data_IF_803577385653
#
_entry.id   IF_803577385653
#
_cell.length_a   1.000
_cell.length_b   1.000
_cell.length_c   1.000
_cell.angle_alpha   90.00
_cell.angle_beta   90.00
_cell.angle_gamma   90.00
#
_symmetry.space_group_name_H-M   'P 1'
#
loop_
_entity.id
_entity.type
_entity.pdbx_description
1 polymer ?
#
# COMPACT_ATOMS: atom_id res chain seq x y z
N UNK A 1 61.36 -1.93 -36.26
CA UNK A 1 60.46 -1.52 -35.16
C UNK A 1 59.08 -2.40 -35.80
N UNK A 2 58.50 -3.08 -35.22
CA UNK A 2 57.32 -3.78 -34.98
C UNK A 2 57.03 -3.01 -33.81
N UNK A 3 55.71 -1.97 -33.85
CA UNK A 3 55.35 -0.92 -33.24
C UNK A 3 53.76 -2.39 -31.90
N UNK A 4 53.95 -1.82 -31.16
CA UNK A 4 53.25 -2.52 -29.78
C UNK A 4 51.67 -3.17 -30.53
N UNK A 5 51.58 -3.87 -30.39
CA UNK A 5 49.89 -4.48 -31.00
C UNK A 5 48.71 -3.43 -30.83
N UNK A 6 47.93 -3.39 -31.73
CA UNK A 6 46.51 -2.02 -30.97
C UNK A 6 46.39 -3.13 -30.06
N UNK A 7 45.48 -1.71 -28.96
CA UNK A 7 44.95 -2.37 -27.74
C UNK A 7 43.38 -3.18 -28.04
N UNK A 8 43.42 -4.53 -27.33
CA UNK A 8 41.91 -5.42 -27.52
C UNK A 8 41.50 -4.96 -26.40
N UNK A 9 40.27 -5.81 -26.52
CA UNK A 9 38.99 -5.93 -25.21
C UNK A 9 39.12 -7.49 -25.43
N UNK A 10 39.08 -8.47 -23.98
CA UNK A 10 38.67 -9.65 -23.60
C UNK A 10 37.25 -9.65 -23.69
N UNK A 11 36.97 -10.44 -24.62
CA UNK A 11 35.35 -11.12 -24.20
C UNK A 11 35.43 -12.63 -23.85
N UNK A 12 34.34 -12.69 -22.65
CA UNK A 12 34.90 -14.21 -21.68
C UNK A 12 33.54 -14.18 -20.83
N UNK A 13 33.64 -15.50 -21.22
CA UNK A 13 32.21 -15.98 -20.66
C UNK A 13 32.32 -16.17 -19.13
N UNK A 14 30.89 -16.11 -18.74
CA UNK A 14 30.86 -16.31 -17.18
C UNK A 14 30.81 -17.62 -16.82
N UNK A 15 31.38 -18.00 -15.75
CA UNK A 15 31.40 -19.46 -15.31
C UNK A 15 33.02 -19.95 -15.47
N UNK A 16 32.83 -21.35 -14.99
CA UNK A 16 34.46 -22.16 -15.15
C UNK A 16 34.98 -21.59 -14.26
N UNK A 17 35.58 -20.14 -13.95
CA UNK A 17 36.56 -19.97 -13.01
C UNK A 17 35.85 -18.66 -12.26
N UNK A 18 36.62 -18.18 -11.20
CA UNK A 18 35.85 -16.68 -10.75
C UNK A 18 36.38 -15.22 -11.52
N UNK A 19 35.28 -14.27 -11.13
CA UNK A 19 35.72 -13.38 -12.16
C UNK A 19 37.44 -12.71 -12.05
N UNK A 20 38.03 -12.64 -10.97
CA UNK A 20 39.28 -12.44 -10.55
C UNK A 20 40.46 -13.15 -11.70
N UNK A 21 40.21 -14.42 -11.71
CA UNK A 21 41.12 -15.52 -12.58
C UNK A 21 41.24 -14.87 -13.55
N UNK A 22 39.49 -14.30 -14.29
CA UNK A 22 39.59 -14.12 -15.96
C UNK A 22 40.10 -12.68 -15.90
N UNK A 23 39.71 -11.82 -15.27
CA UNK A 23 40.06 -10.53 -14.97
C UNK A 23 41.72 -10.56 -15.06
N UNK A 24 42.25 -11.20 -14.06
CA UNK A 24 44.05 -12.09 -14.26
C UNK A 24 44.64 -12.14 -15.10
N UNK A 25 43.86 -13.14 -15.79
CA UNK A 25 44.31 -13.66 -16.96
C UNK A 25 44.49 -12.88 -18.42
N UNK A 26 43.58 -11.93 -18.15
CA UNK A 26 43.36 -10.61 -19.52
C UNK A 26 44.14 -9.88 -19.09
N UNK A 27 44.64 -9.64 -18.54
CA UNK A 27 45.47 -9.03 -17.57
C UNK A 27 47.03 -9.20 -18.21
N UNK A 28 47.04 -10.17 -17.26
CA UNK A 28 48.39 -10.97 -18.24
C UNK A 28 48.78 -11.25 -19.41
N UNK A 29 47.73 -11.09 -20.10
CA UNK A 29 48.10 -10.87 -21.97
C UNK A 29 47.67 -9.35 -22.25
N UNK A 30 47.73 -8.36 -21.57
CA UNK A 30 47.66 -7.30 -21.71
C UNK A 30 46.94 -6.73 -22.78
N UNK A 31 45.46 -7.08 -22.03
CA UNK A 31 43.78 -6.92 -22.70
C UNK A 31 44.02 -5.41 -21.84
N UNK A 32 43.58 -4.44 -22.98
CA UNK A 32 43.16 -2.81 -22.50
C UNK A 32 41.70 -2.80 -21.50
N UNK A 33 40.85 -3.85 -21.92
CA UNK A 33 39.57 -4.01 -21.11
C UNK A 33 39.04 -5.52 -20.58
N UNK A 34 38.42 -6.14 -20.03
CA UNK A 34 37.65 -7.10 -19.99
C UNK A 34 35.99 -7.22 -19.55
N UNK A 35 35.55 -7.69 -20.75
CA UNK A 35 34.10 -7.81 -21.21
C UNK A 35 33.52 -9.50 -20.57
N UNK A 36 33.09 -9.22 -19.39
CA UNK A 36 32.33 -10.86 -19.09
C UNK A 36 31.04 -10.79 -19.35
N UNK A 37 30.60 -11.59 -20.79
CA UNK A 37 28.96 -11.76 -20.81
C UNK A 37 28.41 -13.04 -20.20
N UNK A 38 26.95 -12.96 -19.44
CA UNK A 38 26.50 -13.42 -18.45
C UNK A 38 25.97 -14.60 -19.01
N UNK A 39 25.45 -15.72 -17.98
CA UNK A 39 24.93 -17.17 -18.63
C UNK A 39 23.37 -16.94 -19.28
N UNK A 40 23.18 -17.89 -19.97
CA UNK A 40 21.65 -17.78 -21.00
C UNK A 40 20.68 -17.29 -19.43
N UNK A 41 20.75 -18.15 -18.66
CA UNK A 41 19.58 -18.44 -17.70
C UNK A 41 18.86 -17.26 -17.14
N UNK A 42 20.21 -15.75 -17.11
CA UNK A 42 19.79 -14.66 -16.36
C UNK A 42 19.63 -13.57 -17.54
N UNK A 43 19.43 -14.40 -18.96
CA UNK A 43 19.27 -12.86 -19.98
C UNK A 43 19.79 -11.89 -19.57
N UNK A 44 19.40 -10.90 -19.96
CA UNK A 44 19.95 -9.00 -19.45
C UNK A 44 20.37 -8.99 -17.92
N UNK A 45 20.27 -9.28 -16.91
CA UNK A 45 21.07 -9.65 -15.79
C UNK A 45 22.51 -9.18 -15.65
N UNK A 46 22.65 -8.21 -15.07
CA UNK A 46 24.04 -8.30 -14.49
C UNK A 46 24.58 -8.36 -12.89
N UNK A 47 25.41 -8.51 -12.86
CA UNK A 47 26.15 -8.80 -11.19
C UNK A 47 27.31 -7.91 -11.47
N UNK A 48 27.27 -7.27 -9.77
CA UNK A 48 28.87 -6.64 -9.64
C UNK A 48 29.54 -7.41 -9.44
N UNK A 49 30.44 -7.60 -9.85
CA UNK A 49 31.79 -8.55 -9.92
C UNK A 49 32.51 -8.02 -8.34
N UNK A 50 33.24 -8.79 -7.87
CA UNK A 50 34.35 -8.65 -6.52
C UNK A 50 35.47 -9.21 -7.40
N UNK A 51 36.38 -8.51 -8.10
CA UNK A 51 38.04 -8.69 -8.51
C UNK A 51 38.51 -7.63 -7.67
N UNK A 52 38.61 -8.04 -6.71
CA UNK A 52 39.76 -7.24 -5.79
C UNK A 52 41.14 -7.87 -5.92
N UNK A 53 42.30 -6.91 -6.26
CA UNK A 53 43.86 -7.40 -6.45
C UNK A 53 43.84 -7.72 -7.91
N UNK A 54 43.39 -6.99 -8.75
CA UNK A 54 43.34 -6.94 -10.53
C UNK A 54 44.05 -5.89 -10.89
N UNK A 55 44.03 -5.03 -10.39
CA UNK A 55 45.13 -3.79 -10.77
C UNK A 55 43.92 -2.54 -11.18
N UNK A 56 44.45 -2.10 -12.34
CA UNK A 56 43.59 -0.75 -13.01
C UNK A 56 42.91 -1.34 -13.83
N UNK A 57 42.27 -2.86 -14.41
CA UNK A 57 42.39 -2.90 -15.08
C UNK A 57 40.54 -3.01 -15.28
N UNK A 58 40.57 -2.14 -17.00
CA UNK A 58 38.81 -2.21 -16.64
C UNK A 58 37.99 -3.46 -16.91
N UNK A 59 37.50 -3.61 -15.85
CA UNK A 59 35.93 -4.60 -15.81
C UNK A 59 34.29 -4.37 -16.59
N UNK A 60 33.60 -4.70 -17.16
CA UNK A 60 32.47 -5.13 -17.17
C UNK A 60 31.89 -5.99 -17.22
N UNK A 61 30.23 -6.16 -17.19
CA UNK A 61 29.46 -7.21 -17.12
C UNK A 61 28.62 -6.74 -18.37
N UNK A 62 28.10 -7.40 -19.35
CA UNK A 62 27.07 -7.52 -20.32
C UNK A 62 25.75 -8.33 -20.37
N UNK A 63 25.14 -8.45 -20.01
CA UNK A 63 23.67 -9.67 -20.38
C UNK A 63 24.28 -10.57 -21.45
N UNK A 64 23.76 -12.19 -21.24
CA UNK A 64 24.00 -12.73 -22.18
C UNK A 64 23.24 -12.48 -23.63
N UNK A 65 22.20 -12.28 -23.87
CA UNK A 65 21.94 -11.79 -24.98
C UNK A 65 23.16 -10.61 -26.35
N UNK A 66 23.65 -9.85 -25.23
CA UNK A 66 24.40 -8.76 -25.56
C UNK A 66 25.50 -9.76 -25.72
N UNK A 67 26.16 -10.12 -24.65
CA UNK A 67 27.46 -11.31 -25.22
C UNK A 67 27.57 -12.16 -26.14
N UNK A 68 26.15 -13.17 -26.90
CA UNK A 68 26.27 -13.38 -28.32
C UNK A 68 26.17 -12.84 -29.24
N UNK A 69 25.74 -11.43 -29.07
CA UNK A 69 25.49 -10.17 -30.14
C UNK A 69 26.82 -9.74 -30.49
N UNK A 70 27.88 -9.50 -29.69
CA UNK A 70 29.11 -9.97 -29.84
C UNK A 70 29.77 -10.59 -30.17
N UNK A 71 29.67 -12.20 -29.65
CA UNK A 71 30.51 -12.75 -29.95
C UNK A 71 30.73 -13.25 -31.37
N UNK A 72 29.41 -13.62 -31.74
CA UNK A 72 28.64 -13.96 -32.97
C UNK A 72 29.27 -13.54 -34.15
N UNK A 73 29.49 -12.15 -34.41
CA UNK A 73 30.21 -11.69 -35.20
C UNK A 73 31.99 -11.80 -35.40
N UNK A 74 32.70 -11.67 -33.97
CA UNK A 74 33.87 -12.36 -34.10
C UNK A 74 34.20 -13.76 -33.77
N UNK A 75 33.06 -14.71 -33.94
CA UNK A 75 33.22 -15.85 -34.58
C UNK A 75 33.44 -16.12 -35.91
N UNK A 76 32.87 -15.05 -36.77
CA UNK A 76 32.80 -15.51 -37.80
C UNK A 76 33.83 -14.13 -38.86
N UNK A 77 34.59 -14.33 -38.00
CA UNK A 77 36.23 -13.39 -38.63
C UNK A 77 35.89 -11.80 -38.84
N UNK A 78 34.36 -11.28 -38.23
CA UNK A 78 34.14 -10.41 -38.52
C UNK A 78 34.73 -9.50 -37.49
N UNK A 79 35.48 -7.88 -37.07
CA UNK A 79 36.13 -6.90 -36.30
C UNK A 79 35.04 -6.57 -35.82
N UNK A 80 35.14 -6.53 -34.29
CA UNK A 80 34.19 -5.43 -33.84
C UNK A 80 34.66 -4.45 -32.64
N UNK A 81 34.23 -2.83 -32.86
CA UNK A 81 35.49 -2.10 -32.05
C UNK A 81 34.09 -1.69 -31.30
N UNK A 82 34.73 -1.75 -30.43
CA UNK A 82 34.11 -1.29 -28.71
C UNK A 82 34.33 -0.03 -27.86
N UNK A 83 34.12 1.04 -27.31
CA UNK A 83 34.27 1.76 -26.71
C UNK A 83 33.47 1.80 -25.54
N UNK A 84 33.95 1.76 -23.93
CA UNK A 84 33.25 1.59 -23.13
C UNK A 84 33.55 2.69 -22.43
N UNK A 85 32.91 3.37 -21.88
CA UNK A 85 32.51 4.53 -20.96
C UNK A 85 31.96 4.81 -19.29
N UNK A 86 32.53 5.42 -18.83
CA UNK A 86 31.65 5.65 -17.14
C UNK A 86 30.02 6.01 -17.22
N UNK A 87 29.24 4.99 -17.05
CA UNK A 87 28.01 5.08 -16.64
C UNK A 87 27.81 5.86 -15.74
N UNK A 88 26.15 6.63 -15.29
CA UNK A 88 26.04 6.92 -14.14
C UNK A 88 25.63 5.29 -12.94
N UNK A 89 25.88 5.93 -11.78
CA UNK A 89 25.52 5.03 -10.76
C UNK A 89 24.09 4.80 -9.99
N UNK A 90 23.52 3.62 -10.49
CA UNK A 90 22.50 2.88 -10.17
C UNK A 90 22.00 3.16 -8.35
N UNK A 91 22.85 3.77 -7.51
CA UNK A 91 22.49 3.96 -6.54
C UNK A 91 21.47 4.97 -6.17
N UNK A 92 21.55 5.90 -7.15
CA UNK A 92 20.37 6.98 -7.42
C UNK A 92 18.83 6.69 -7.02
N UNK A 93 18.64 5.14 -7.83
CA UNK A 93 17.16 5.06 -7.98
C UNK A 93 16.96 3.89 -6.73
N UNK A 94 17.80 3.42 -6.03
CA UNK A 94 16.97 2.45 -5.23
C UNK A 94 16.80 3.47 -4.00
N UNK A 95 18.13 4.54 -3.87
CA UNK A 95 17.44 5.08 -2.52
C UNK A 95 16.45 6.23 -2.59
N UNK A 96 16.05 6.65 -3.95
CA UNK A 96 14.72 7.22 -4.23
C UNK A 96 12.83 6.75 -3.83
N UNK A 97 13.41 5.13 -4.33
CA UNK A 97 12.63 4.65 -3.76
C UNK A 97 11.66 4.16 -2.54
N UNK A 98 13.11 3.59 -1.89
CA UNK A 98 13.40 3.55 -0.30
C UNK A 98 12.89 4.28 0.60
N UNK A 99 13.40 5.55 -0.01
CA UNK A 99 12.99 6.80 0.45
C UNK A 99 11.36 6.94 0.25
N UNK A 100 10.96 7.15 -0.58
CA UNK A 100 9.62 7.80 -1.02
C UNK A 100 8.90 6.31 -0.10
N UNK A 101 9.19 5.01 -0.11
CA UNK A 101 8.12 4.34 0.65
C UNK A 101 7.81 4.62 2.09
N UNK A 102 9.25 4.92 2.01
CA UNK A 102 9.52 5.13 4.08
C UNK A 102 8.70 6.16 4.29
N UNK A 103 8.83 7.86 3.28
CA UNK A 103 7.80 8.66 3.63
C UNK A 103 6.18 8.56 3.78
N UNK A 104 6.46 7.78 2.68
CA UNK A 104 4.29 7.44 2.51
C UNK A 104 4.24 6.68 3.89
N UNK A 105 4.50 5.47 4.07
CA UNK A 105 4.08 4.78 5.64
C UNK A 105 4.37 5.55 6.58
N UNK A 106 4.93 6.26 6.94
CA UNK A 106 5.35 6.99 8.10
C UNK A 106 3.63 8.02 8.25
N UNK A 107 3.51 8.90 7.10
CA UNK A 107 2.23 9.70 6.72
C UNK A 107 0.89 9.07 6.86
N UNK A 108 0.59 7.72 6.47
CA UNK A 108 -0.27 6.68 6.42
C UNK A 108 -0.71 6.28 7.80
N UNK A 109 0.65 6.29 8.65
CA UNK A 109 0.53 5.86 10.07
C UNK A 109 0.01 6.54 11.25
N UNK A 110 0.47 7.77 10.89
CA UNK A 110 0.02 9.05 11.42
C UNK A 110 -1.35 9.66 11.56
N UNK A 111 -1.68 9.56 9.87
CA UNK A 111 -3.39 9.28 9.75
C UNK A 111 -4.15 8.54 10.39
N UNK A 112 -3.92 7.39 10.52
CA UNK A 112 -4.26 6.32 11.37
C UNK A 112 -4.74 6.23 12.27
N UNK A 113 -3.72 7.12 13.18
CA UNK A 113 -3.31 6.90 14.72
C UNK A 113 -4.14 8.66 14.85
N UNK A 114 -4.16 9.82 14.46
CA UNK A 114 -5.16 10.44 14.61
C UNK A 114 -6.61 10.16 13.74
N UNK A 115 -6.63 9.58 13.28
CA UNK A 115 -8.27 8.88 13.03
C UNK A 115 -9.28 8.03 14.41
N UNK A 116 -8.09 7.27 14.66
CA UNK A 116 -8.53 6.44 15.44
C UNK A 116 -8.55 7.12 17.00
N UNK A 117 -7.73 8.25 17.25
CA UNK A 117 -7.61 9.40 18.29
C UNK A 117 -9.24 10.03 18.26
N UNK A 118 -9.35 10.57 17.33
CA UNK A 118 -10.96 11.24 17.20
C UNK A 118 -11.93 10.36 16.96
N UNK A 119 -12.08 9.00 16.53
CA UNK A 119 -13.24 8.31 16.91
C UNK A 119 -13.26 7.60 18.38
N UNK A 120 -12.14 7.32 19.22
CA UNK A 120 -12.02 7.31 20.33
C UNK A 120 -12.88 8.47 20.82
N UNK A 121 -12.25 9.72 20.95
CA UNK A 121 -12.97 11.10 21.67
C UNK A 121 -14.50 11.02 21.85
N UNK A 122 -14.85 10.57 20.09
CA UNK A 122 -16.13 10.73 20.04
C UNK A 122 -17.13 9.82 20.86
N UNK A 123 -16.60 8.80 20.64
CA UNK A 123 -17.09 7.41 21.36
C UNK A 123 -17.28 7.40 22.60
N UNK A 124 -15.88 8.18 23.27
CA UNK A 124 -15.81 8.46 24.74
C UNK A 124 -16.34 9.53 25.02
N UNK A 125 -16.77 10.87 24.45
CA UNK A 125 -17.80 11.54 24.56
C UNK A 125 -19.04 11.15 24.63
N UNK A 126 -19.47 10.77 23.54
CA UNK A 126 -20.90 10.07 23.69
C UNK A 126 -21.15 9.18 24.42
N UNK A 127 -20.75 7.98 25.43
CA UNK A 127 -20.64 7.34 26.16
C UNK A 127 -20.60 8.16 27.56
N UNK A 128 -19.85 8.55 27.59
CA UNK A 128 -19.62 9.62 29.01
C UNK A 128 -20.72 10.63 29.16
N UNK A 129 -20.83 11.96 28.19
CA UNK A 129 -21.58 12.91 28.20
C UNK A 129 -23.31 11.86 27.98
N UNK A 130 -23.39 11.17 27.19
CA UNK A 130 -24.49 10.02 26.89
C UNK A 130 -25.09 9.50 28.27
N UNK A 131 -24.36 9.15 29.16
CA UNK A 131 -24.82 8.30 30.65
C UNK A 131 -26.06 9.07 31.14
N UNK A 132 -26.26 10.41 30.51
CA UNK A 132 -27.30 11.33 30.56
C UNK A 132 -28.79 10.83 30.18
N UNK A 133 -28.29 9.66 29.16
CA UNK A 133 -29.68 9.26 28.89
C UNK A 133 -29.91 7.48 29.92
N UNK A 134 -30.31 8.18 31.01
CA UNK A 134 -30.97 7.28 31.87
C UNK A 134 -32.13 6.58 31.27
N UNK A 135 -32.56 6.24 30.33
CA UNK A 135 -33.29 5.92 29.53
C UNK A 135 -34.09 4.40 30.21
N UNK A 136 -33.41 3.52 30.74
CA UNK A 136 -33.79 2.46 30.63
C UNK A 136 -34.41 2.19 32.14
N UNK A 137 -34.08 3.17 33.18
CA UNK A 137 -34.86 3.05 34.17
C UNK A 137 -36.40 3.89 34.54
N UNK A 138 -36.37 4.77 33.75
CA UNK A 138 -37.22 5.49 33.43
C UNK A 138 -38.61 4.78 32.13
N UNK A 139 -37.86 4.42 31.06
CA UNK A 139 -38.73 3.39 30.60
C UNK A 139 -39.87 1.99 31.61
N UNK A 140 -39.15 1.40 32.54
CA UNK A 140 -39.87 0.58 33.21
C UNK A 140 -41.11 1.55 34.24
N UNK A 141 -40.61 2.47 34.57
CA UNK A 141 -41.42 3.62 35.38
C UNK A 141 -42.66 4.08 34.71
N UNK A 142 -42.35 4.42 33.47
CA UNK A 142 -43.23 5.02 32.04
C UNK A 142 -44.19 3.90 31.92
N UNK A 143 -44.02 2.56 31.49
CA UNK A 143 -44.84 1.26 31.31
C UNK A 143 -45.84 1.22 32.27
N UNK A 144 -45.18 1.04 33.55
CA UNK A 144 -46.09 1.23 34.45
C UNK A 144 -47.13 2.15 34.65
N UNK A 145 -46.76 3.29 34.80
CA UNK A 145 -47.50 4.80 34.62
C UNK A 145 -48.68 4.70 33.72
N UNK A 146 -48.15 4.32 32.67
CA UNK A 146 -49.21 4.19 30.72
C UNK A 146 -50.43 3.22 31.50
N UNK A 147 -49.56 1.32 32.12
CA UNK A 147 -50.87 0.47 32.46
C UNK A 147 -51.79 1.43 33.35
N UNK A 148 -51.54 2.20 34.22
CA UNK A 148 -52.72 2.73 35.48
C UNK A 148 -53.62 3.68 34.75
N UNK A 149 -53.43 3.97 33.40
CA UNK A 149 -54.31 5.01 33.03
C UNK A 149 -55.47 4.73 32.32
N UNK A 150 -57.03 5.23 32.82
CA UNK A 150 -58.28 4.90 32.03
C UNK A 150 -58.31 5.00 30.87
N UNK A 151 -58.85 3.22 30.49
CA UNK A 151 -59.41 3.14 29.39
C UNK A 151 -60.75 3.02 29.16
N UNK A 152 -60.71 4.49 27.94
CA UNK A 152 -62.15 4.99 27.39
C UNK A 152 -62.31 4.04 25.97
N UNK A 153 -63.75 3.67 25.93
CA UNK A 153 -64.55 3.23 24.65
C UNK A 153 -64.99 4.13 23.99
N UNK A 154 -64.75 4.54 23.07
CA UNK A 154 -65.14 5.63 21.96
C UNK A 154 -66.21 4.99 21.46
N UNK A 155 -67.61 5.70 21.91
CA UNK A 155 -69.24 5.01 21.82
C UNK A 155 -69.73 7.03 21.07
N UNK A 156 -70.72 6.61 20.10
CA UNK A 156 -71.50 7.26 19.58
C UNK A 156 -72.59 8.23 20.55
N UNK A 157 -72.28 9.84 20.79
CA UNK A 157 -73.63 9.86 20.98
C UNK A 157 -73.22 10.22 22.35
N UNK A 158 -72.89 10.03 23.45
CA UNK A 158 -72.97 11.13 24.64
C UNK A 158 -72.67 12.46 25.10
N UNK A 159 -73.32 13.00 24.65
CA UNK A 159 -73.06 14.50 25.33
C UNK A 159 -72.94 14.60 26.71
N UNK A 160 -71.78 15.40 27.04
CA UNK A 160 -71.44 15.56 28.26
C UNK A 160 -70.17 15.87 29.27
N UNK A 161 -69.43 15.26 27.93
CA UNK A 161 -67.57 15.65 28.61
C UNK A 161 -66.59 16.46 27.56
N UNK A 162 -66.39 17.49 27.37
CA UNK A 162 -65.37 18.00 26.36
C UNK A 162 -63.92 17.10 26.01
N UNK A 163 -64.62 16.71 24.69
CA UNK A 163 -63.29 15.79 24.12
C UNK A 163 -63.98 16.47 22.54
N UNK A 164 -63.97 17.15 22.39
CA UNK A 164 -63.59 17.09 20.67
C UNK A 164 -62.82 17.32 20.20
N UNK A 165 -61.92 15.99 20.26
CA UNK A 165 -60.44 16.12 19.75
C UNK A 165 -60.75 14.68 19.19
N UNK A 166 -61.16 14.52 17.53
CA UNK A 166 -61.19 13.51 16.79
C UNK A 166 -60.06 12.88 16.56
N UNK A 167 -58.99 12.92 17.14
CA UNK A 167 -57.64 12.30 16.72
C UNK A 167 -56.52 11.92 17.51
N UNK A 168 -56.13 11.23 17.32
CA UNK A 168 -54.92 10.66 18.42
C UNK A 168 -54.08 11.83 18.00
N UNK A 169 -53.86 12.04 19.76
CA UNK A 169 -52.37 12.89 20.08
C UNK A 169 -51.07 12.48 19.64
N UNK A 170 -50.84 11.40 19.58
CA UNK A 170 -49.62 10.54 19.45
C UNK A 170 -49.09 9.96 18.21
N UNK A 171 -50.14 9.38 17.26
CA UNK A 171 -50.51 8.29 15.77
C UNK A 171 -51.00 9.49 14.78
N UNK A 172 -51.98 10.49 15.10
CA UNK A 172 -52.57 11.47 14.92
C UNK A 172 -53.23 11.04 13.67
N UNK A 173 -54.01 9.91 13.93
CA UNK A 173 -55.18 8.97 13.22
C UNK A 173 -56.74 9.15 14.10
N UNK A 174 -57.50 9.02 13.01
CA UNK A 174 -58.99 9.42 13.48
C UNK A 174 -59.57 8.19 14.18
N UNK A 175 -60.32 9.05 15.44
CA UNK A 175 -60.54 7.82 16.24
C UNK A 175 -61.80 6.54 15.23
N UNK A 176 -61.84 5.72 15.71
CA UNK A 176 -62.81 4.90 15.08
C UNK A 176 -63.92 4.06 15.83
N UNK A 177 -65.09 3.61 15.39
CA UNK A 177 -66.27 3.06 16.36
C UNK A 177 -65.94 2.38 17.15
N UNK A 178 -65.76 2.31 18.33
CA UNK A 178 -65.52 0.67 19.16
C UNK A 178 -63.75 0.84 19.49
N UNK A 179 -62.96 1.81 19.02
CA UNK A 179 -61.65 2.44 19.78
C UNK A 179 -60.96 1.70 21.08
N UNK A 180 -60.42 1.51 21.78
CA UNK A 180 -59.79 1.53 23.35
C UNK A 180 -58.97 2.63 22.86
N UNK A 181 -58.96 3.45 23.84
CA UNK A 181 -57.98 4.71 24.35
C UNK A 181 -57.70 5.16 25.76
N UNK A 182 -56.79 5.51 25.42
CA UNK A 182 -56.36 6.02 27.28
C UNK A 182 -56.44 7.25 27.17
N UNK A 183 -57.12 7.92 27.89
CA UNK A 183 -57.40 9.35 28.32
C UNK A 183 -56.00 9.52 29.25
N UNK A 184 -54.63 10.58 28.74
CA UNK A 184 -54.54 11.28 29.38
C UNK A 184 -54.63 12.27 30.17
N UNK A 185 -54.06 11.79 31.88
CA UNK A 185 -54.61 13.49 32.80
C UNK A 185 -54.02 14.46 32.34
N UNK A 186 -55.30 15.62 32.04
CA UNK A 186 -54.87 17.27 32.35
C UNK A 186 -53.82 17.14 33.89
N UNK A 187 -53.37 18.57 33.82
CA UNK A 187 -52.55 18.87 34.97
C UNK A 187 -53.20 20.59 34.91
#
# INVERSE_FOLDING_TARGET
PEGDPPPWIALVARGGCTFKDKVTNAARKRAAAVVIYNEARFGNSTVSMSHLGTGNTVVIMVGYPKGIEILEPVRRGIPVKMTIVVGTRHVQEYISGQSVVFVAIAFITMMIISLAWLIFYYIQRFLYTGSQFGNQGHRKETKKAISQLQLHTVKRGEKGLDVDVENCAVCIENYKLKDTVRILPCK
#
